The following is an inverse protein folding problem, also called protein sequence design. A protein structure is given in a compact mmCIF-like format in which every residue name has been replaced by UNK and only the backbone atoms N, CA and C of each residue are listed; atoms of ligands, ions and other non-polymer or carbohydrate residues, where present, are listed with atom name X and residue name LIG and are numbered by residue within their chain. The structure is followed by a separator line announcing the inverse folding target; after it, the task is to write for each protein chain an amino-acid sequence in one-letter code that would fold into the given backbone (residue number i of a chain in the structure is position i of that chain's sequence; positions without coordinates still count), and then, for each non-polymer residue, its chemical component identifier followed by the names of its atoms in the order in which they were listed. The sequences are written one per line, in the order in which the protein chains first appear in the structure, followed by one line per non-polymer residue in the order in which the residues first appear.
data_IF_182499496592
#
_entry.id   IF_182499496592
#
_cell.length_a   1.000
_cell.length_b   1.000
_cell.length_c   1.000
_cell.angle_alpha   90.00
_cell.angle_beta   90.00
_cell.angle_gamma   90.00
#
_symmetry.space_group_name_H-M   'P 1'
#
loop_
_entity.id
_entity.type
_entity.pdbx_description
1 polymer ?
#
# COMPACT_ATOMS: atom_id res chain seq x y z
N UNK A 1 1.72 -64.81 -9.86
CA UNK A 1 2.55 -63.35 -9.72
C UNK A 1 2.20 -62.15 -10.52
N UNK A 2 1.68 -62.44 -11.81
CA UNK A 2 1.46 -61.21 -12.45
C UNK A 2 0.38 -60.18 -11.79
N UNK A 3 -0.87 -60.59 -10.96
CA UNK A 3 -1.64 -59.54 -9.93
C UNK A 3 -1.01 -58.80 -8.78
N UNK A 4 -0.20 -59.63 -8.60
CA UNK A 4 0.81 -58.64 -7.31
C UNK A 4 1.16 -57.47 -7.64
N UNK A 5 1.68 -57.54 -8.69
CA UNK A 5 2.52 -55.99 -9.21
C UNK A 5 1.37 -54.63 -9.46
N UNK A 6 0.24 -55.13 -9.84
CA UNK A 6 -1.51 -54.62 -9.97
C UNK A 6 -1.34 -53.75 -8.85
N UNK A 7 -0.73 -54.49 -7.51
CA UNK A 7 -1.22 -54.16 -6.47
C UNK A 7 -0.37 -52.95 -6.07
N UNK A 8 1.08 -53.13 -6.30
CA UNK A 8 2.07 -52.10 -6.45
C UNK A 8 1.83 -50.85 -7.18
N UNK A 9 1.19 -50.63 -7.52
CA UNK A 9 1.08 -49.65 -9.61
C UNK A 9 0.06 -49.22 -8.61
N UNK A 10 -0.81 -49.52 -7.59
CA UNK A 10 -2.27 -48.84 -6.85
C UNK A 10 -1.74 -48.35 -6.64
N UNK A 11 -1.23 -48.73 -5.16
CA UNK A 11 -0.28 -48.49 -3.87
C UNK A 11 0.69 -47.02 -4.26
N UNK A 12 1.09 -47.12 -5.28
CA UNK A 12 1.93 -45.97 -6.16
C UNK A 12 1.53 -44.58 -6.23
N UNK A 13 -0.32 -44.65 -6.98
CA UNK A 13 -1.14 -43.56 -6.83
C UNK A 13 -1.06 -42.82 -5.95
N UNK A 14 -1.24 -43.36 -4.73
CA UNK A 14 -1.92 -43.10 -3.44
C UNK A 14 -0.74 -41.88 -2.56
N UNK A 15 0.36 -41.99 -3.07
CA UNK A 15 1.41 -40.86 -2.57
C UNK A 15 1.57 -39.33 -3.14
N UNK A 16 0.90 -39.48 -4.32
CA UNK A 16 1.19 -38.37 -5.26
C UNK A 16 0.29 -37.09 -5.03
N UNK A 17 -0.60 -36.73 -3.99
CA UNK A 17 -1.26 -36.07 -3.60
C UNK A 17 -0.95 -35.01 -2.64
N UNK A 18 -0.06 -34.93 -1.98
CA UNK A 18 0.53 -33.55 -1.03
C UNK A 18 0.73 -32.73 -1.89
N UNK A 19 0.51 -31.87 -2.45
CA UNK A 19 0.90 -30.37 -2.38
C UNK A 19 0.60 -29.84 -1.37
N UNK A 20 1.98 -29.64 -0.97
CA UNK A 20 2.25 -28.92 0.47
C UNK A 20 2.55 -27.42 0.23
N UNK A 21 1.88 -26.34 -0.44
CA UNK A 21 1.93 -24.64 -0.18
C UNK A 21 2.20 -24.34 1.04
N UNK A 22 3.62 -24.06 1.58
CA UNK A 22 4.03 -23.64 2.02
C UNK A 22 3.98 -22.25 2.31
N UNK A 23 3.25 -20.98 2.57
CA UNK A 23 3.48 -19.82 2.57
C UNK A 23 4.44 -19.24 4.00
N UNK A 24 4.80 -18.07 3.72
CA UNK A 24 6.00 -17.94 4.41
C UNK A 24 5.75 -17.39 5.19
N UNK A 25 6.05 -17.82 6.52
CA UNK A 25 4.95 -16.99 8.09
C UNK A 25 5.68 -15.75 8.38
N UNK A 26 6.63 -15.12 7.70
CA UNK A 26 6.57 -13.80 7.79
C UNK A 26 6.03 -13.27 6.65
N UNK A 27 5.33 -13.42 5.78
CA UNK A 27 4.80 -12.37 5.42
C UNK A 27 3.29 -12.40 5.19
N UNK A 28 2.55 -11.63 5.35
CA UNK A 28 0.99 -11.53 5.30
C UNK A 28 0.44 -11.77 3.86
N UNK A 29 0.03 -13.03 3.55
CA UNK A 29 -0.63 -13.36 2.36
C UNK A 29 -1.83 -12.74 2.25
N UNK A 30 -1.87 -12.05 0.96
CA UNK A 30 -3.25 -11.06 0.45
C UNK A 30 -4.56 -11.90 1.11
N UNK A 31 -4.28 -13.09 1.28
CA UNK A 31 -6.03 -13.70 1.73
C UNK A 31 -5.73 -13.86 2.75
N UNK A 32 -4.92 -13.76 3.82
CA UNK A 32 -4.81 -13.56 5.29
C UNK A 32 -5.43 -12.22 5.34
N UNK A 33 -4.66 -10.91 4.89
CA UNK A 33 -5.00 -9.58 4.72
C UNK A 33 -6.53 -9.28 4.76
N UNK A 34 -6.76 -9.92 3.22
CA UNK A 34 -8.38 -9.32 2.87
C UNK A 34 -9.73 -10.40 2.96
N UNK A 35 -9.37 -11.25 3.88
CA UNK A 35 -10.72 -12.51 3.95
C UNK A 35 -11.19 -12.09 4.97
N UNK A 36 -10.72 -11.21 5.88
CA UNK A 36 -11.53 -11.42 7.12
C UNK A 36 -11.09 -9.88 7.50
N UNK A 37 -12.07 -9.03 9.25
CA UNK A 37 -12.18 -7.71 9.31
C UNK A 37 -11.10 -6.99 10.19
N UNK A 38 -9.89 -8.05 10.63
CA UNK A 38 -9.11 -7.85 11.78
C UNK A 38 -7.84 -7.44 10.13
N UNK A 39 -7.70 -8.27 9.11
CA UNK A 39 -6.44 -7.79 8.60
C UNK A 39 -6.93 -6.28 7.65
N UNK A 40 -8.11 -5.67 7.33
CA UNK A 40 -9.01 -4.91 6.76
C UNK A 40 -8.04 -3.70 7.94
N UNK A 41 -8.24 -3.56 8.99
CA UNK A 41 -8.54 -2.82 9.91
C UNK A 41 -6.51 -2.67 10.02
N UNK A 42 -6.00 -4.10 10.31
CA UNK A 42 -4.46 -3.39 10.27
C UNK A 42 -4.01 -3.05 8.84
N UNK A 43 -4.40 -3.47 7.72
CA UNK A 43 -4.32 -2.96 6.45
C UNK A 43 -4.17 -1.39 6.55
N UNK A 44 -5.52 -1.15 6.76
CA UNK A 44 -5.92 0.45 6.61
C UNK A 44 -5.20 1.51 8.07
N UNK A 45 -4.66 0.39 8.97
CA UNK A 45 -3.68 1.39 10.12
C UNK A 45 -2.40 1.70 9.33
N UNK A 46 -1.63 1.40 8.29
CA UNK A 46 -0.44 1.72 7.32
C UNK A 46 -0.68 3.26 6.78
N UNK A 47 -2.01 3.28 6.49
CA UNK A 47 -2.49 4.48 5.99
C UNK A 47 -2.08 5.85 6.91
N UNK A 48 -2.23 5.51 7.93
CA UNK A 48 -1.93 6.77 9.57
C UNK A 48 -0.95 7.56 9.18
N UNK A 49 -0.18 6.13 8.74
CA UNK A 49 1.78 7.36 8.51
C UNK A 49 1.52 8.25 7.81
N UNK A 50 0.84 8.69 6.84
CA UNK A 50 0.77 10.04 6.19
C UNK A 50 0.27 11.23 6.74
N UNK A 51 -0.47 11.08 7.81
CA UNK A 51 -0.61 11.57 8.88
C UNK A 51 0.41 12.86 9.56
N UNK A 52 0.28 14.11 9.47
CA UNK A 52 1.21 14.71 10.51
C UNK A 52 1.44 14.27 11.70
N UNK A 53 2.57 13.86 12.25
CA UNK A 53 2.64 13.87 13.40
C UNK A 53 3.07 15.41 14.40
N UNK A 54 2.89 15.48 15.40
CA UNK A 54 3.19 16.22 16.45
C UNK A 54 4.35 16.90 16.54
N UNK A 55 5.73 16.70 15.61
CA UNK A 55 6.85 17.26 15.43
C UNK A 55 7.13 18.11 14.28
N UNK A 56 7.32 19.10 14.88
CA UNK A 56 7.51 20.50 14.06
C UNK A 56 6.40 21.04 13.41
N UNK A 57 5.65 20.72 13.84
CA UNK A 57 4.19 21.73 13.80
C UNK A 57 4.29 23.02 13.17
N UNK A 58 5.10 23.70 13.93
CA UNK A 58 5.37 25.19 13.41
C UNK A 58 6.55 25.33 12.33
N UNK A 59 7.36 23.83 12.16
CA UNK A 59 8.71 24.18 11.44
C UNK A 59 8.26 24.77 10.02
N UNK A 60 6.81 24.46 9.30
CA UNK A 60 6.47 25.10 7.89
C UNK A 60 6.21 25.97 7.99
N UNK A 61 5.84 26.80 8.92
CA UNK A 61 5.88 28.34 8.82
C UNK A 61 7.37 29.06 8.70
N UNK A 62 8.41 28.53 8.13
CA UNK A 62 9.44 28.76 8.46
C UNK A 62 9.71 29.61 6.70
N UNK A 63 8.44 28.90 5.50
CA UNK A 63 8.06 29.56 4.66
C UNK A 63 7.01 30.62 4.62
N UNK A 64 6.89 30.78 5.45
CA UNK A 64 5.69 32.01 5.53
C UNK A 64 6.34 33.23 6.42
N UNK A 65 5.90 34.17 6.18
CA UNK A 65 6.45 35.74 6.68
C UNK A 65 5.99 35.99 8.23
N UNK A 66 5.43 34.18 8.99
CA UNK A 66 4.64 34.70 10.68
C UNK A 66 6.01 34.09 11.15
N UNK A 67 6.93 33.60 11.16
CA UNK A 67 7.96 32.81 11.87
C UNK A 67 8.94 33.45 11.46
N UNK A 68 10.48 33.77 12.18
CA UNK A 68 11.94 33.77 11.76
C UNK A 68 12.40 32.59 12.58
N UNK A 69 13.24 32.14 11.03
CA UNK A 69 13.95 30.87 11.64
C UNK A 69 15.51 31.15 11.92
N UNK A 70 16.79 30.46 12.17
CA UNK A 70 17.57 30.47 12.08
C UNK A 70 18.48 29.81 10.70
N UNK A 71 18.08 29.40 10.05
CA UNK A 71 18.14 28.70 8.82
C UNK A 71 17.61 29.36 7.57
N UNK A 72 18.11 29.06 6.49
CA UNK A 72 17.17 29.44 5.17
C UNK A 72 16.84 27.89 4.64
N UNK A 73 15.31 27.87 4.45
CA UNK A 73 14.80 26.86 3.55
C UNK A 73 15.50 26.30 2.38
N UNK A 74 16.33 25.15 2.37
CA UNK A 74 17.04 24.79 0.44
C UNK A 74 16.16 25.22 -0.39
N UNK A 75 14.68 25.64 -0.53
CA UNK A 75 13.70 25.56 -1.60
C UNK A 75 13.89 27.19 -1.84
N UNK A 76 14.29 28.35 -1.07
CA UNK A 76 14.75 29.50 -1.11
C UNK A 76 15.94 30.24 -1.27
N UNK A 77 16.40 29.17 -1.60
CA UNK A 77 18.46 29.04 -2.12
C UNK A 77 18.44 29.27 -3.36
N UNK A 78 19.40 29.90 -4.29
CA UNK A 78 19.54 30.25 -5.53
C UNK A 78 19.94 28.85 -6.41
N UNK A 79 20.29 27.62 -5.86
CA UNK A 79 20.71 26.80 -6.24
C UNK A 79 19.38 25.00 -6.39
N UNK A 80 18.55 25.79 -5.80
CA UNK A 80 17.23 24.65 -5.75
C UNK A 80 16.41 24.51 -7.41
N UNK A 81 17.09 22.89 -7.68
CA UNK A 81 16.71 21.99 -8.62
C UNK A 81 16.11 20.45 -8.43
N UNK A 82 14.95 20.12 -9.45
CA UNK A 82 14.51 18.68 -9.50
C UNK A 82 15.34 17.56 -8.71
N UNK A 83 16.93 17.89 -8.48
CA UNK A 83 17.88 16.86 -7.96
C UNK A 83 18.12 16.76 -6.56
N UNK A 84 17.85 17.78 -6.31
CA UNK A 84 17.50 18.37 -4.91
C UNK A 84 16.34 18.73 -3.68
N UNK A 85 15.26 18.56 -4.88
CA UNK A 85 14.11 18.40 -4.42
C UNK A 85 13.11 16.85 -3.72
N UNK A 86 12.62 17.06 -2.88
CA UNK A 86 12.19 16.22 -2.30
C UNK A 86 10.67 15.65 -2.33
N UNK A 87 9.50 15.00 -1.77
CA UNK A 87 8.33 14.80 -1.88
C UNK A 87 7.42 14.00 -2.82
N UNK A 88 8.53 13.38 -4.67
CA UNK A 88 7.87 13.13 -5.57
C UNK A 88 7.95 11.58 -5.28
N UNK A 89 7.17 11.20 -4.13
CA UNK A 89 6.97 9.64 -3.95
C UNK A 89 5.98 9.22 -4.02
N UNK A 90 5.32 8.03 -5.03
CA UNK A 90 3.70 7.94 -4.83
C UNK A 90 4.03 6.04 -4.38
N UNK A 91 4.50 5.84 -2.78
CA UNK A 91 4.64 5.02 -3.01
C UNK A 91 2.99 4.11 -1.75
N UNK A 92 2.90 5.72 -1.09
CA UNK A 92 1.40 5.30 0.00
C UNK A 92 0.31 5.44 -1.32
N UNK A 93 0.32 6.06 -2.02
CA UNK A 93 -0.73 6.03 -3.26
C UNK A 93 -0.65 4.66 -4.05
N UNK A 94 0.19 3.83 -4.44
CA UNK A 94 0.17 2.33 -4.60
C UNK A 94 -0.36 1.66 -3.64
N UNK A 95 0.06 1.77 -2.24
CA UNK A 95 -0.56 1.27 -0.97
C UNK A 95 -2.25 1.43 -0.98
N UNK A 96 -2.36 2.96 -1.13
CA UNK A 96 -4.05 2.92 -1.06
C UNK A 96 -4.69 2.03 -2.42
N UNK A 97 -4.07 2.24 -3.65
CA UNK A 97 -4.93 1.81 -4.85
C UNK A 97 -5.16 0.08 -4.22
N UNK A 98 -3.89 -0.71 -3.63
CA UNK A 98 -3.83 -1.54 -3.54
C UNK A 98 -4.96 -2.66 -2.63
N UNK A 99 -5.51 -2.06 -1.77
CA UNK A 99 -6.05 -2.18 -0.52
C UNK A 99 -7.41 -1.63 -1.66
N UNK A 100 -7.65 -0.79 -2.32
CA UNK A 100 -9.38 -0.40 -3.05
C UNK A 100 -9.07 -1.64 -4.05
N UNK A 101 -8.40 -2.10 -4.97
CA UNK A 101 -8.38 -3.15 -5.61
C UNK A 101 -8.81 -4.26 -5.17
N UNK A 102 -8.35 -4.56 -4.07
CA UNK A 102 -7.87 -6.19 -3.45
C UNK A 102 -9.29 -5.96 -2.28
N UNK A 103 -9.64 -5.45 -1.55
CA UNK A 103 -10.86 -5.58 -0.84
C UNK A 103 -11.86 -5.10 -1.60
N UNK A 104 -12.37 -6.94 -2.17
CA UNK A 104 -13.43 -7.48 -2.63
C UNK A 104 -14.12 -8.57 -2.30
N UNK A 105 -13.09 -9.17 -1.37
CA UNK A 105 -13.54 -10.81 -0.96
C UNK A 105 -15.18 -10.89 -0.74
N UNK A 106 -15.73 -11.72 -1.20
CA UNK A 106 -16.87 -11.57 -0.47
C UNK A 106 -17.15 -12.45 0.90
N UNK A 107 -16.10 -12.91 1.73
CA UNK A 107 -15.56 -13.41 2.87
C UNK A 107 -16.05 -12.54 4.58
N UNK A 108 -16.31 -11.11 3.45
CA UNK A 108 -16.22 -10.14 4.48
C UNK A 108 -17.65 -9.44 4.21
N UNK A 109 -18.11 -9.23 5.59
CA UNK A 109 -19.64 -8.53 4.98
C UNK A 109 -19.42 -7.01 4.37
N UNK A 110 -20.44 -6.82 3.37
CA UNK A 110 -20.23 -5.38 2.22
C UNK A 110 -19.85 -4.22 3.33
N UNK A 111 -20.80 -4.08 4.06
CA UNK A 111 -20.66 -3.16 5.08
C UNK A 111 -19.29 -2.38 5.72
N UNK A 112 -18.99 -3.38 6.07
CA UNK A 112 -17.04 -3.54 6.54
C UNK A 112 -16.57 -2.98 5.47
N UNK A 113 -17.15 -3.84 4.32
CA UNK A 113 -15.65 -3.29 3.11
C UNK A 113 -16.02 -1.90 2.81
N UNK A 114 -17.26 -1.50 2.48
CA UNK A 114 -17.58 -0.13 2.29
C UNK A 114 -16.84 0.96 3.14
N UNK A 115 -16.90 0.52 4.64
CA UNK A 115 -16.23 1.13 5.60
C UNK A 115 -14.62 1.41 5.23
N UNK A 116 -14.17 -0.04 5.28
CA UNK A 116 -12.62 0.40 4.63
C UNK A 116 -12.05 1.39 3.59
N UNK A 117 -13.01 0.55 2.23
CA UNK A 117 -12.78 1.35 1.29
C UNK A 117 -13.03 2.83 1.41
N UNK A 118 -14.17 3.57 2.14
CA UNK A 118 -14.49 5.02 2.54
C UNK A 118 -12.67 5.80 3.38
N UNK A 119 -12.34 4.53 4.30
CA UNK A 119 -11.06 4.92 4.82
C UNK A 119 -9.95 5.32 3.44
N UNK A 120 -9.73 4.72 2.67
CA UNK A 120 -8.75 4.45 1.65
C UNK A 120 -8.89 5.38 0.94
N UNK A 121 -10.51 5.52 0.54
CA UNK A 121 -10.24 6.79 -0.51
C UNK A 121 -10.15 8.10 0.72
N UNK A 122 -10.80 8.52 1.33
CA UNK A 122 -10.26 9.40 1.97
C UNK A 122 -8.75 9.68 2.06
N UNK A 123 -7.69 8.79 2.73
CA UNK A 123 -6.15 9.14 2.66
C UNK A 123 -5.96 8.72 0.97
N UNK A 124 -6.26 8.41 -0.29
CA UNK A 124 -6.56 9.04 -1.36
C UNK A 124 -6.16 10.03 -1.89
N UNK A 125 -7.82 11.08 -1.44
CA UNK A 125 -7.73 11.83 -1.56
C UNK A 125 -6.85 13.10 -0.85
N UNK A 126 -6.61 13.36 0.93
CA UNK A 126 -5.54 13.64 1.27
C UNK A 126 -4.37 13.80 0.76
N UNK A 127 -3.40 12.04 0.00
CA UNK A 127 -2.27 12.18 -0.69
C UNK A 127 -2.69 12.70 -2.03
N UNK A 128 -3.21 13.47 -2.66
CA UNK A 128 -3.54 13.90 -4.03
C UNK A 128 -3.36 15.43 -3.52
N UNK A 129 -3.88 15.62 -2.32
CA UNK A 129 -3.76 17.34 -2.09
C UNK A 129 -2.52 17.57 -1.79
N UNK A 130 -1.98 17.09 -1.09
CA UNK A 130 -0.58 17.37 -0.64
C UNK A 130 0.54 17.15 -1.89
N UNK A 131 0.12 16.30 -2.54
CA UNK A 131 1.10 16.48 -4.06
C UNK A 131 0.31 17.90 -4.72
N UNK A 132 -1.02 18.16 -5.33
CA UNK A 132 -0.91 19.24 -5.80
C UNK A 132 -0.79 20.39 -4.70
N UNK A 133 -1.04 20.33 -3.40
CA UNK A 133 -0.22 21.58 -2.71
C UNK A 133 1.08 21.75 -2.63
N UNK A 134 1.79 20.84 -3.67
CA UNK A 134 3.39 20.98 -3.54
C UNK A 134 3.60 21.21 -4.32
N UNK A 135 3.18 20.34 -5.57
CA UNK A 135 3.84 20.33 -7.24
C UNK A 135 2.83 21.06 -8.19
N UNK A 136 1.25 21.44 -7.85
CA UNK A 136 0.19 21.70 -9.22
C UNK A 136 -0.15 20.60 -9.79
N UNK A 137 -0.47 20.38 -10.99
CA UNK A 137 -0.91 19.62 -11.15
C UNK A 137 0.22 18.17 -11.48
N UNK A 138 -0.60 16.99 -11.16
CA UNK A 138 -0.10 15.93 -11.03
C UNK A 138 -0.92 14.90 -11.46
N UNK A 139 -0.07 13.46 -12.49
CA UNK A 139 -1.06 12.51 -12.77
C UNK A 139 -1.92 11.73 -11.68
N UNK A 140 -3.01 11.48 -12.75
CA UNK A 140 -3.75 10.52 -11.86
C UNK A 140 -3.51 9.02 -12.07
N UNK A 141 -3.43 8.27 -10.77
CA UNK A 141 -3.05 6.71 -10.97
C UNK A 141 -4.64 6.31 -10.25
N UNK A 142 -5.27 5.53 -10.91
CA UNK A 142 -6.13 5.36 -10.27
C UNK A 142 -5.87 3.55 -9.86
N UNK A 143 -4.97 2.83 -10.39
CA UNK A 143 -4.87 1.32 -10.34
C UNK A 143 -3.42 1.13 -9.14
N UNK A 144 -2.77 -0.02 -8.36
CA UNK A 144 -1.41 -0.14 -8.57
C UNK A 144 -0.79 -0.26 -9.39
N UNK A 145 0.18 0.60 -9.42
CA UNK A 145 1.18 0.10 -10.86
C UNK A 145 2.12 -1.34 -10.25
N UNK A 146 2.17 -1.74 -11.42
CA UNK A 146 2.65 -2.91 -12.13
C UNK A 146 4.22 -3.01 -12.85
N UNK A 147 5.01 -4.12 -12.27
CA UNK A 147 6.28 -4.23 -13.37
C UNK A 147 6.24 -4.20 -14.19
N UNK A 148 4.70 -4.87 -15.08
CA UNK A 148 4.64 -4.45 -16.66
C UNK A 148 4.32 -3.61 -17.31
N UNK A 149 3.89 -2.28 -16.29
CA UNK A 149 3.23 -1.17 -16.71
C UNK A 149 4.35 -0.36 -17.39
N UNK A 150 4.68 -0.19 -18.08
CA UNK A 150 5.53 0.62 -18.88
C UNK A 150 5.29 2.42 -18.58
N UNK A 151 6.42 3.11 -18.58
CA UNK A 151 6.40 4.44 -18.02
C UNK A 151 5.38 4.93 -19.23
#
# INVERSE_FOLDING_TARGET
MKKQYLWFVILSFLVVSCELEQLPEATTSREAVFSNAQGLSLYANSFYTMLPNGNGSTTLDAMSDYLAVKEIPSFLQAAYAPTNSSGWDWGDLRNINYFLQYNVDPKVPVDVRKNYNGIAKFFRAYFYFEKIKRFGDVPWIGKPLDVADTT
#
